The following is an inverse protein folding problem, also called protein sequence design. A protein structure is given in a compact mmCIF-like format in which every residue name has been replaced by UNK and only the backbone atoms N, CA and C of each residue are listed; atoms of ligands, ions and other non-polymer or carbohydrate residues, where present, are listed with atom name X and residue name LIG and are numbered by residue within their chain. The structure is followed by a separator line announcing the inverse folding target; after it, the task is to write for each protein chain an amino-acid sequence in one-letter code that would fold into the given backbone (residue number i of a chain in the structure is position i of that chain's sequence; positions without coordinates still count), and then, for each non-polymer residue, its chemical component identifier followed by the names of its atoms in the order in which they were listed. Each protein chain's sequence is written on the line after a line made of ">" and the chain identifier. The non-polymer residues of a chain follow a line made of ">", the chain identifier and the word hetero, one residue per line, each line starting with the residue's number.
data_IF_079789577247
#
_entry.id   IF_079789577247
#
_cell.length_a   1.000
_cell.length_b   1.000
_cell.length_c   1.000
_cell.angle_alpha   90.00
_cell.angle_beta   90.00
_cell.angle_gamma   90.00
#
_symmetry.space_group_name_H-M   'P 1'
#
loop_
_entity.id
_entity.type
_entity.pdbx_description
1 polymer ?
#
# COMPACT_ATOMS: atom_id res chain seq x y z
N UNK A 1 -32.62 -17.15 14.17
CA UNK A 1 -32.64 -17.53 12.96
C UNK A 1 -31.81 -18.53 13.01
N UNK A 2 -31.75 -20.00 12.62
CA UNK A 2 -30.59 -20.56 12.58
C UNK A 2 -29.81 -21.30 11.96
N UNK A 3 -28.48 -21.07 12.05
CA UNK A 3 -27.30 -21.33 11.11
C UNK A 3 -27.06 -22.45 10.49
N UNK A 4 -28.01 -23.26 10.78
CA UNK A 4 -28.68 -24.95 10.07
C UNK A 4 -29.21 -24.87 8.47
N UNK A 5 -29.90 -23.67 8.42
CA UNK A 5 -30.72 -23.72 7.10
C UNK A 5 -29.79 -23.21 5.94
N UNK A 6 -28.54 -22.21 6.51
CA UNK A 6 -27.91 -21.59 5.23
C UNK A 6 -26.81 -22.73 4.29
N UNK A 7 -26.86 -23.83 5.06
CA UNK A 7 -25.70 -25.04 4.93
C UNK A 7 -26.10 -25.93 4.39
N UNK A 8 -27.40 -25.92 3.76
CA UNK A 8 -29.17 -26.95 2.94
C UNK A 8 -28.81 -26.95 1.81
N UNK A 9 -28.88 -25.01 1.80
CA UNK A 9 -29.13 -24.34 0.14
C UNK A 9 -27.46 -24.18 -0.72
N UNK A 10 -26.74 -24.81 -0.40
CA UNK A 10 -25.54 -24.33 -1.19
C UNK A 10 -24.55 -25.86 -1.12
N UNK A 11 -25.64 -26.86 -1.23
CA UNK A 11 -25.12 -28.21 -1.70
C UNK A 11 -24.52 -28.13 -2.98
N UNK A 12 -22.94 -28.64 -3.66
CA UNK A 12 -22.34 -29.99 -3.08
C UNK A 12 -20.85 -29.81 -2.73
N UNK A 13 -20.86 -30.23 -1.54
CA UNK A 13 -19.18 -31.02 -1.18
C UNK A 13 -19.40 -32.34 -1.94
N UNK A 14 -18.09 -32.19 -2.79
CA UNK A 14 -17.86 -33.68 -3.11
C UNK A 14 -17.11 -34.22 -2.62
N UNK A 15 -17.47 -36.01 -2.56
CA UNK A 15 -17.44 -36.57 -1.55
C UNK A 15 -16.31 -37.26 -1.48
N UNK A 16 -15.62 -36.78 -2.06
CA UNK A 16 -13.88 -37.32 -2.13
C UNK A 16 -13.15 -36.92 -1.00
N UNK A 17 -12.88 -35.88 -0.16
CA UNK A 17 -12.30 -35.35 0.79
C UNK A 17 -12.92 -35.59 2.21
N UNK A 18 -13.08 -37.16 2.15
CA UNK A 18 -13.83 -37.56 3.59
C UNK A 18 -13.54 -38.86 3.66
N UNK A 19 -12.73 -39.45 2.27
CA UNK A 19 -11.87 -40.76 2.83
C UNK A 19 -10.32 -40.72 3.41
N UNK A 20 -9.82 -39.73 3.55
CA UNK A 20 -8.33 -39.19 3.50
C UNK A 20 -8.13 -38.93 4.61
N UNK A 21 -9.13 -38.91 6.02
CA UNK A 21 -8.94 -38.63 7.66
C UNK A 21 -9.88 -39.93 8.00
N UNK A 22 -10.02 -40.79 7.44
CA UNK A 22 -10.37 -41.96 8.75
C UNK A 22 -9.64 -43.06 8.68
N UNK A 23 -8.24 -42.73 8.63
CA UNK A 23 -6.91 -43.68 8.73
C UNK A 23 -6.02 -42.88 9.22
N UNK A 24 -6.28 -42.75 10.62
CA UNK A 24 -5.04 -42.92 12.00
C UNK A 24 -5.91 -42.23 13.05
N UNK A 25 -6.93 -43.30 13.83
CA UNK A 25 -7.04 -43.35 15.07
C UNK A 25 -6.87 -44.96 15.38
N UNK A 26 -6.19 -45.45 16.10
CA UNK A 26 -6.18 -46.53 16.73
C UNK A 26 -5.15 -46.89 17.36
N UNK A 27 -4.82 -46.31 18.89
CA UNK A 27 -4.49 -46.97 19.89
C UNK A 27 -4.75 -46.22 21.08
N UNK A 28 -5.12 -46.81 21.93
CA UNK A 28 -5.57 -46.28 23.26
C UNK A 28 -5.16 -46.51 24.81
N UNK A 29 -5.27 -45.58 25.54
CA UNK A 29 -5.40 -45.76 26.58
C UNK A 29 -4.02 -45.23 27.87
N UNK A 30 -4.25 -44.90 29.08
CA UNK A 30 -4.88 -44.78 30.27
C UNK A 30 -4.66 -43.60 31.01
N UNK A 31 -5.57 -42.62 31.40
CA UNK A 31 -5.85 -42.13 32.91
C UNK A 31 -4.29 -41.36 33.60
N UNK A 32 -4.55 -40.22 33.84
CA UNK A 32 -3.93 -39.53 34.78
C UNK A 32 -4.77 -37.92 35.09
N UNK A 33 -5.77 -37.89 34.40
CA UNK A 33 -6.93 -36.41 35.19
C UNK A 33 -7.17 -36.61 36.57
N UNK A 34 -6.55 -35.51 37.55
CA UNK A 34 -7.62 -35.13 38.72
C UNK A 34 -7.24 -34.07 39.07
N UNK A 35 -6.00 -33.12 38.58
CA UNK A 35 -5.57 -31.54 39.05
C UNK A 35 -5.15 -30.72 38.32
N UNK A 36 -4.95 -31.32 36.73
CA UNK A 36 -4.30 -29.85 35.91
C UNK A 36 -5.52 -29.48 35.13
N UNK A 37 -7.03 -29.43 35.22
CA UNK A 37 -7.90 -28.88 35.05
C UNK A 37 -8.62 -27.96 35.49
N UNK A 38 -8.27 -27.62 37.25
CA UNK A 38 -8.11 -26.29 37.59
C UNK A 38 -7.60 -25.14 37.59
N UNK A 39 -6.61 -25.48 37.49
CA UNK A 39 -5.57 -24.70 37.67
C UNK A 39 -5.51 -23.62 35.56
N UNK A 40 -5.54 -25.09 35.08
CA UNK A 40 -5.70 -24.46 33.78
C UNK A 40 -7.11 -23.40 33.42
N UNK A 41 -8.22 -23.62 34.34
CA UNK A 41 -9.55 -22.78 34.08
C UNK A 41 -9.28 -21.45 34.67
N UNK A 42 -8.42 -21.35 35.65
CA UNK A 42 -8.41 -19.84 36.87
C UNK A 42 -6.93 -18.90 35.76
N UNK A 43 -6.15 -19.66 35.22
CA UNK A 43 -4.63 -19.02 33.88
C UNK A 43 -6.24 -18.75 32.76
N UNK A 44 -6.71 -19.15 32.46
CA UNK A 44 -7.54 -18.90 31.08
C UNK A 44 -8.34 -17.75 32.02
N UNK A 45 -9.47 -17.67 33.05
CA UNK A 45 -10.20 -16.86 33.61
C UNK A 45 -9.04 -15.01 33.36
N UNK A 46 -8.16 -15.45 33.90
CA UNK A 46 -7.26 -13.85 34.50
C UNK A 46 -6.24 -13.86 33.44
N UNK A 47 -6.48 -14.14 32.24
CA UNK A 47 -5.89 -14.35 30.98
C UNK A 47 -7.36 -13.62 29.98
N UNK A 48 -8.61 -13.99 30.44
CA UNK A 48 -9.59 -13.02 29.73
C UNK A 48 -9.99 -12.15 30.03
N UNK A 49 -9.71 -11.38 31.10
CA UNK A 49 -10.21 -10.14 32.15
C UNK A 49 -9.49 -8.92 31.89
N UNK A 50 -7.86 -9.92 31.41
CA UNK A 50 -7.17 -8.23 31.24
C UNK A 50 -6.96 -8.13 29.88
N UNK A 51 -7.33 -9.07 28.87
CA UNK A 51 -7.64 -9.07 27.61
C UNK A 51 -8.75 -8.18 26.88
N UNK A 52 -9.95 -8.40 27.94
CA UNK A 52 -11.04 -7.42 27.54
C UNK A 52 -10.73 -5.94 27.53
N UNK A 53 -10.16 -5.54 29.07
CA UNK A 53 -10.16 -4.31 29.57
C UNK A 53 -9.29 -3.46 29.07
N UNK A 54 -7.88 -4.56 28.65
CA UNK A 54 -6.92 -3.98 27.43
C UNK A 54 -6.99 -3.47 26.42
N UNK A 55 -8.06 -4.30 24.99
CA UNK A 55 -9.09 -4.23 24.61
C UNK A 55 -10.21 -3.33 23.89
N UNK A 56 -10.06 -3.39 25.60
CA UNK A 56 -11.30 -1.71 25.12
C UNK A 56 -10.70 -0.73 26.02
N UNK A 57 -9.78 -0.74 27.12
CA UNK A 57 -8.90 0.91 26.74
C UNK A 57 -7.88 1.49 25.64
N UNK A 58 -7.55 -0.42 24.68
CA UNK A 58 -6.94 0.36 23.74
C UNK A 58 -8.35 0.78 22.25
N UNK A 59 -9.27 -0.01 22.76
CA UNK A 59 -10.08 0.28 21.46
C UNK A 59 -10.94 2.31 21.91
N UNK A 60 -10.49 2.49 23.02
CA UNK A 60 -10.79 4.13 23.37
C UNK A 60 -10.13 5.09 23.51
N UNK A 61 -8.61 4.67 23.41
CA UNK A 61 -7.77 5.35 23.19
C UNK A 61 -7.43 5.65 21.73
N UNK A 62 -7.87 4.80 20.52
CA UNK A 62 -7.64 4.26 19.35
C UNK A 62 -9.13 5.47 18.63
N UNK A 63 -10.03 5.96 19.09
CA UNK A 63 -11.21 6.51 18.34
C UNK A 63 -10.49 7.76 18.62
N UNK A 64 -8.98 8.32 18.96
CA UNK A 64 -8.32 9.56 18.99
C UNK A 64 -7.41 9.72 17.69
N UNK A 65 -6.88 8.21 16.94
CA UNK A 65 -5.93 8.19 16.31
C UNK A 65 -5.77 7.84 14.94
N UNK A 66 -6.76 8.69 13.91
CA UNK A 66 -6.89 8.31 12.21
C UNK A 66 -6.78 6.91 12.42
N UNK A 67 -7.88 5.85 12.39
CA UNK A 67 -7.90 4.88 11.68
C UNK A 67 -7.93 5.06 10.54
N UNK A 68 -7.38 5.20 9.63
CA UNK A 68 -7.52 4.95 8.05
C UNK A 68 -7.25 3.19 7.59
N UNK A 69 -8.91 2.72 8.50
CA UNK A 69 -8.67 1.23 7.68
C UNK A 69 -10.07 1.05 6.92
N UNK A 70 -9.72 1.09 5.32
CA UNK A 70 -10.12 0.18 4.73
C UNK A 70 -9.10 -0.99 4.08
N UNK A 71 -9.50 -2.31 5.20
CA UNK A 71 -8.74 -3.54 5.04
C UNK A 71 -9.10 -3.53 3.72
N UNK A 72 -8.11 -4.58 2.39
CA UNK A 72 -8.38 -4.87 1.25
C UNK A 72 -9.66 -5.65 1.33
N UNK A 73 -10.53 -6.43 2.48
CA UNK A 73 -11.35 -6.97 2.10
C UNK A 73 -12.93 -6.24 2.40
N UNK A 74 -12.65 -4.91 2.69
CA UNK A 74 -13.60 -3.83 3.08
C UNK A 74 -13.75 -3.10 1.32
N UNK A 75 -12.29 -3.42 0.34
CA UNK A 75 -12.60 -3.21 -0.72
C UNK A 75 -11.97 -4.56 -1.50
N UNK A 76 -13.57 -5.03 -1.30
CA UNK A 76 -14.12 -5.93 -2.32
C UNK A 76 -14.63 -5.03 -4.25
N UNK A 77 -13.53 -4.54 -4.54
CA UNK A 77 -13.66 -4.11 -5.83
C UNK A 77 -12.26 -5.49 -5.96
N UNK A 78 -12.07 -6.05 -5.85
CA UNK A 78 -11.05 -7.23 -5.81
C UNK A 78 -11.77 -7.15 -7.44
N UNK A 79 -10.96 -7.32 -8.57
CA UNK A 79 -10.95 -8.08 -9.69
C UNK A 79 -9.71 -8.55 -9.95
N UNK A 80 -9.60 -9.75 -10.86
CA UNK A 80 -9.46 -10.01 -12.34
C UNK A 80 -10.08 -9.48 -13.04
N UNK A 81 -10.92 -8.41 -13.25
CA UNK A 81 -11.47 -7.85 -14.20
C UNK A 81 -10.87 -7.03 -15.33
N UNK A 82 -10.80 -7.42 -16.63
CA UNK A 82 -10.70 -6.45 -17.29
C UNK A 82 -10.88 -5.02 -16.87
N UNK A 83 -10.51 -4.27 -17.47
CA UNK A 83 -11.11 -2.66 -17.61
C UNK A 83 -12.33 -2.38 -18.25
N UNK A 84 -13.08 -1.91 -17.32
CA UNK A 84 -14.52 -1.81 -17.83
C UNK A 84 -14.90 -0.69 -18.24
N UNK A 85 -14.61 0.56 -18.85
CA UNK A 85 -15.26 1.73 -19.07
C UNK A 85 -16.56 2.21 -18.54
N UNK A 86 -17.89 1.39 -18.53
CA UNK A 86 -19.08 1.72 -18.46
C UNK A 86 -19.45 1.56 -17.33
N UNK A 87 -18.82 0.95 -16.63
CA UNK A 87 -18.96 0.69 -15.13
C UNK A 87 -18.51 2.09 -14.47
N UNK A 88 -17.11 2.54 -14.73
CA UNK A 88 -16.89 3.63 -13.94
C UNK A 88 -18.16 4.97 -15.02
N UNK A 89 -18.61 4.79 -16.12
CA UNK A 89 -19.31 6.12 -16.71
C UNK A 89 -20.91 6.31 -15.90
N UNK A 90 -21.29 5.16 -15.09
CA UNK A 90 -22.23 4.28 -14.31
C UNK A 90 -22.14 4.86 -12.94
N UNK A 91 -21.03 4.59 -12.33
CA UNK A 91 -20.77 5.38 -11.32
C UNK A 91 -20.47 6.15 -10.74
N UNK A 92 -20.08 7.52 -12.07
CA UNK A 92 -20.34 8.89 -11.91
C UNK A 92 -21.71 9.68 -11.57
N UNK A 93 -22.99 8.81 -12.02
CA UNK A 93 -24.10 9.06 -11.51
C UNK A 93 -24.40 8.86 -10.35
N UNK A 94 -23.70 8.06 -9.41
CA UNK A 94 -23.82 7.94 -7.98
C UNK A 94 -24.11 9.33 -7.09
N UNK A 95 -24.77 8.47 -5.82
CA UNK A 95 -25.13 9.80 -4.65
C UNK A 95 -24.02 9.55 -3.45
N UNK A 96 -23.10 8.58 -4.03
CA UNK A 96 -22.02 8.61 -3.08
C UNK A 96 -20.27 9.01 -3.83
N UNK A 97 -19.88 9.61 -2.86
CA UNK A 97 -18.98 10.45 -3.00
C UNK A 97 -17.53 9.74 -3.38
N UNK A 98 -17.36 8.63 -2.75
CA UNK A 98 -16.48 7.55 -3.25
C UNK A 98 -16.16 6.85 -4.23
N UNK A 99 -17.71 6.43 -4.75
CA UNK A 99 -17.85 6.13 -6.15
C UNK A 99 -17.52 7.00 -7.18
N UNK A 100 -17.92 8.02 -7.25
CA UNK A 100 -17.95 9.24 -8.01
C UNK A 100 -15.96 9.26 -8.33
N UNK A 101 -15.62 9.64 -7.17
CA UNK A 101 -13.84 9.83 -6.95
C UNK A 101 -13.12 8.55 -7.64
N UNK A 102 -13.71 7.33 -7.50
CA UNK A 102 -13.15 5.82 -7.89
C UNK A 102 -12.90 6.52 -9.42
N UNK A 103 -14.35 6.61 -9.72
CA UNK A 103 -14.67 6.38 -11.22
C UNK A 103 -14.25 7.51 -12.16
N UNK A 104 -13.69 8.77 -11.18
CA UNK A 104 -13.29 10.08 -12.31
C UNK A 104 -11.84 9.15 -12.32
N UNK A 105 -11.24 9.07 -11.47
CA UNK A 105 -9.34 8.53 -11.36
C UNK A 105 -9.47 7.28 -12.37
N UNK A 106 -10.27 6.20 -12.10
CA UNK A 106 -10.38 5.13 -13.04
C UNK A 106 -10.38 5.38 -14.85
N UNK A 107 -11.25 6.34 -14.94
CA UNK A 107 -11.95 6.74 -16.12
C UNK A 107 -10.55 7.64 -17.18
N UNK A 108 -9.29 7.57 -16.31
CA UNK A 108 -8.05 8.00 -16.83
C UNK A 108 -7.47 7.18 -17.68
N UNK A 109 -7.69 5.88 -17.59
CA UNK A 109 -7.24 4.56 -18.29
C UNK A 109 -7.89 4.64 -19.76
N UNK A 110 -8.98 5.07 -20.07
CA UNK A 110 -9.59 5.68 -21.73
C UNK A 110 -8.34 6.16 -22.31
N UNK A 111 -6.94 6.78 -21.74
CA UNK A 111 -6.86 7.39 -22.35
C UNK A 111 -5.83 7.02 -23.67
N UNK A 112 -6.15 5.79 -24.02
CA UNK A 112 -5.44 5.55 -25.69
C UNK A 112 -6.44 5.20 -26.56
N UNK A 113 -7.61 4.68 -26.02
CA UNK A 113 -9.00 5.02 -27.00
C UNK A 113 -9.36 6.27 -27.04
N UNK A 114 -9.98 6.89 -28.49
CA UNK A 114 -9.73 8.16 -28.33
C UNK A 114 -11.57 8.50 -28.39
N UNK A 115 -12.14 7.48 -28.66
CA UNK A 115 -13.72 7.85 -28.67
C UNK A 115 -13.89 7.25 -27.06
N UNK A 116 -13.80 6.92 -26.33
CA UNK A 116 -13.87 6.76 -24.81
C UNK A 116 -13.10 8.03 -24.09
N UNK A 117 -11.67 8.43 -24.66
CA UNK A 117 -11.48 9.39 -24.20
C UNK A 117 -12.11 11.04 -24.44
N UNK A 118 -12.48 11.15 -25.20
CA UNK A 118 -13.37 12.16 -25.50
C UNK A 118 -14.66 11.95 -24.59
N UNK A 119 -14.89 11.12 -24.55
CA UNK A 119 -16.45 10.49 -23.67
C UNK A 119 -16.15 11.11 -22.39
N UNK A 120 -15.04 10.44 -21.84
CA UNK A 120 -14.14 10.50 -20.52
C UNK A 120 -14.69 11.85 -20.05
N UNK A 121 -13.58 12.71 -21.15
CA UNK A 121 -13.72 14.32 -21.01
C UNK A 121 -15.06 14.96 -20.62
N UNK A 122 -15.57 14.54 -21.33
CA UNK A 122 -17.18 15.51 -21.19
C UNK A 122 -17.93 14.96 -20.08
N UNK A 123 -18.05 13.68 -19.70
CA UNK A 123 -18.27 13.44 -18.68
C UNK A 123 -17.51 14.08 -17.50
N UNK A 124 -16.45 14.23 -17.14
CA UNK A 124 -15.50 14.39 -15.86
C UNK A 124 -15.96 16.00 -15.80
N UNK A 125 -15.49 16.48 -16.99
CA UNK A 125 -15.38 18.27 -16.82
C UNK A 125 -16.55 18.60 -15.91
N UNK A 126 -17.68 18.58 -16.10
CA UNK A 126 -18.85 18.92 -15.05
C UNK A 126 -18.19 18.71 -13.25
N UNK A 127 -18.04 18.04 -13.01
CA UNK A 127 -17.07 17.34 -11.66
C UNK A 127 -15.65 18.52 -11.17
N UNK A 128 -15.37 19.25 -12.14
CA UNK A 128 -14.12 20.00 -11.93
C UNK A 128 -15.09 21.19 -10.95
N UNK A 129 -16.03 21.77 -11.36
CA UNK A 129 -17.04 22.88 -10.76
C UNK A 129 -17.86 21.94 -8.98
N UNK A 130 -17.43 20.47 -8.95
CA UNK A 130 -17.93 20.06 -7.74
C UNK A 130 -17.74 20.95 -5.86
N UNK A 131 -18.67 21.41 -5.46
CA UNK A 131 -18.74 21.74 -3.63
C UNK A 131 -17.76 20.81 -3.37
N UNK A 132 -17.79 19.24 -3.38
CA UNK A 132 -16.43 18.82 -2.89
C UNK A 132 -15.68 18.84 -3.38
N UNK A 133 -14.25 19.29 -2.77
CA UNK A 133 -12.89 19.60 -3.37
C UNK A 133 -12.36 18.57 -3.45
N UNK A 134 -12.59 17.40 -3.17
CA UNK A 134 -11.74 15.86 -3.39
C UNK A 134 -11.65 15.49 -4.76
N UNK A 135 -13.54 15.72 -5.23
CA UNK A 135 -13.99 15.15 -6.33
C UNK A 135 -13.65 16.49 -7.77
N UNK A 136 -13.64 18.09 -7.32
CA UNK A 136 -13.12 18.91 -8.01
C UNK A 136 -11.92 18.62 -8.41
N UNK A 137 -10.68 18.28 -7.71
CA UNK A 137 -9.19 18.05 -7.54
C UNK A 137 -9.31 16.68 -8.65
N UNK A 138 -9.60 15.69 -8.25
CA UNK A 138 -9.58 14.58 -9.05
C UNK A 138 -10.43 14.81 -10.30
N UNK A 139 -11.12 15.45 -10.67
CA UNK A 139 -11.91 15.71 -11.54
C UNK A 139 -10.72 16.94 -12.67
N UNK A 140 -10.23 17.60 -12.35
CA UNK A 140 -9.10 18.72 -12.72
C UNK A 140 -7.89 17.97 -12.81
N UNK A 141 -7.73 16.84 -12.58
CA UNK A 141 -6.28 16.13 -12.44
C UNK A 141 -6.42 14.68 -13.94
N UNK A 142 -7.36 14.75 -13.81
CA UNK A 142 -8.16 13.74 -14.50
C UNK A 142 -8.22 13.98 -16.06
N UNK A 143 -8.49 15.47 -16.14
CA UNK A 143 -9.13 16.06 -17.23
C UNK A 143 -7.52 16.35 -17.95
N UNK A 144 -6.91 16.70 -16.95
CA UNK A 144 -5.22 17.13 -17.36
C UNK A 144 -4.43 16.58 -18.07
N UNK A 145 -4.74 15.33 -17.81
CA UNK A 145 -3.98 14.03 -18.44
C UNK A 145 -4.88 13.55 -19.97
N UNK A 146 -6.30 13.33 -19.78
CA UNK A 146 -7.15 13.01 -20.79
C UNK A 146 -7.42 13.45 -21.97
N UNK A 147 -7.43 15.74 -21.49
CA UNK A 147 -6.67 16.37 -22.47
C UNK A 147 -5.43 16.68 -22.81
N UNK A 148 -4.88 15.79 -22.57
CA UNK A 148 -3.10 16.06 -22.64
C UNK A 148 -2.66 17.91 -22.33
N UNK A 149 -3.10 18.29 -21.73
CA UNK A 149 -2.34 19.81 -21.10
C UNK A 149 -1.17 19.35 -20.22
N UNK A 150 -1.22 18.42 -19.41
CA UNK A 150 -0.14 18.16 -18.37
C UNK A 150 0.41 19.42 -17.52
N UNK A 151 -0.39 20.21 -16.80
CA UNK A 151 -0.42 21.26 -16.34
C UNK A 151 -0.27 20.73 -14.78
N UNK A 152 -0.67 20.15 -14.37
CA UNK A 152 -0.64 19.47 -12.48
C UNK A 152 1.17 19.21 -12.15
N UNK A 153 0.83 19.63 -11.04
CA UNK A 153 2.14 19.50 -10.69
C UNK A 153 2.46 18.22 -10.19
N UNK A 154 1.59 17.45 -10.10
CA UNK A 154 1.17 15.73 -9.63
C UNK A 154 1.78 14.99 -11.16
N UNK A 155 2.10 15.95 -11.85
CA UNK A 155 2.45 15.10 -13.08
C UNK A 155 4.32 15.40 -12.95
N UNK A 156 5.18 14.08 -12.69
CA UNK A 156 6.52 14.42 -13.26
C UNK A 156 6.87 14.01 -14.33
N UNK A 157 7.30 15.01 -14.69
CA UNK A 157 8.49 15.11 -16.29
C UNK A 157 9.67 15.03 -15.97
N UNK A 158 10.23 13.42 -16.81
CA UNK A 158 11.18 12.92 -17.08
C UNK A 158 11.87 13.61 -18.41
N UNK A 159 13.59 13.60 -18.02
CA UNK A 159 14.58 13.69 -19.04
C UNK A 159 14.13 13.19 -20.65
N UNK A 160 13.74 11.72 -20.66
CA UNK A 160 13.65 10.83 -21.37
C UNK A 160 12.08 11.78 -22.20
N UNK A 161 11.54 12.32 -21.84
CA UNK A 161 10.16 12.70 -21.98
C UNK A 161 8.88 11.78 -20.90
N UNK A 162 8.79 11.38 -20.75
CA UNK A 162 7.93 10.15 -19.94
C UNK A 162 7.71 11.49 -18.57
N UNK A 163 6.27 11.18 -18.37
CA UNK A 163 5.22 11.72 -17.68
C UNK A 163 5.20 10.60 -16.85
N UNK A 164 4.84 11.01 -15.46
CA UNK A 164 4.88 9.91 -14.38
C UNK A 164 3.78 10.59 -13.10
N UNK A 165 3.07 9.83 -12.86
CA UNK A 165 1.70 10.15 -12.14
C UNK A 165 1.49 9.02 -10.95
N UNK A 166 0.53 9.59 -10.08
CA UNK A 166 -0.59 8.89 -9.90
C UNK A 166 -1.74 8.63 -9.82
N UNK A 167 -3.12 8.08 -10.18
CA UNK A 167 -4.67 8.14 -10.19
C UNK A 167 -4.79 8.99 -8.86
N UNK A 168 -4.50 8.32 -7.42
CA UNK A 168 -5.27 8.59 -6.39
C UNK A 168 -4.35 9.47 -5.53
N UNK A 169 -4.23 10.45 -6.34
CA UNK A 169 -3.06 11.50 -5.42
C UNK A 169 -3.57 12.08 -3.32
N UNK A 170 -2.66 11.73 -2.91
CA UNK A 170 -2.96 12.51 -1.70
C UNK A 170 -4.18 11.87 -0.74
N UNK A 171 -5.14 10.47 -1.05
CA UNK A 171 -6.16 10.21 -0.34
C UNK A 171 -6.04 8.49 -0.66
N UNK A 172 -5.46 8.10 -0.09
CA UNK A 172 -5.12 6.43 0.32
C UNK A 172 -7.01 5.63 0.55
N UNK A 173 -7.76 7.26 1.33
CA UNK A 173 -9.61 7.11 2.03
C UNK A 173 -10.19 5.69 1.14
N UNK A 174 -9.59 5.68 -0.37
CA UNK A 174 -10.22 5.25 -1.68
C UNK A 174 -9.87 3.62 -2.47
N UNK A 175 -8.60 4.00 -1.45
CA UNK A 175 -7.76 2.64 -1.99
C UNK A 175 -7.35 3.03 -3.70
N UNK A 176 -6.13 3.27 -3.45
CA UNK A 176 -4.91 3.74 -4.54
C UNK A 176 -4.62 2.31 -4.69
N UNK A 177 -4.88 2.06 -5.80
CA UNK A 177 -4.09 0.77 -6.54
C UNK A 177 -2.47 1.31 -6.80
N UNK A 178 -1.72 0.59 -5.69
CA UNK A 178 -0.26 1.59 -5.52
C UNK A 178 0.52 1.67 -7.32
N UNK A 179 0.16 2.30 -7.92
CA UNK A 179 0.34 2.03 -9.26
C UNK A 179 1.07 3.69 -9.63
N UNK A 180 2.25 3.85 -10.20
CA UNK A 180 2.94 4.34 -11.11
C UNK A 180 2.06 4.35 -12.32
N UNK A 181 1.87 5.35 -13.31
CA UNK A 181 1.31 5.04 -14.55
C UNK A 181 1.95 6.19 -15.10
N UNK A 182 2.88 5.80 -16.17
CA UNK A 182 3.32 6.61 -17.16
C UNK A 182 2.69 6.72 -18.32
N UNK A 183 2.97 8.19 -18.91
CA UNK A 183 2.41 8.41 -20.59
C UNK A 183 4.05 8.56 -21.30
N UNK A 184 4.56 7.52 -22.39
CA UNK A 184 5.34 7.81 -23.16
C UNK A 184 4.90 7.84 -24.60
N UNK A 185 5.37 8.90 -25.39
CA UNK A 185 4.81 8.66 -26.85
C UNK A 185 3.72 8.63 -27.26
N UNK A 186 2.76 9.41 -25.97
CA UNK A 186 1.13 9.37 -26.51
C UNK A 186 0.08 8.00 -25.99
N UNK A 187 0.73 7.13 -25.36
CA UNK A 187 0.82 5.88 -24.81
C UNK A 187 0.62 6.29 -23.48
N UNK A 188 -0.46 5.90 -22.77
CA UNK A 188 -0.80 5.60 -21.10
C UNK A 188 -0.61 4.38 -21.03
N UNK A 189 0.66 3.65 -19.67
CA UNK A 189 0.42 2.61 -19.30
C UNK A 189 0.58 2.07 -17.92
N UNK A 190 0.36 1.15 -17.01
CA UNK A 190 0.81 0.96 -15.94
C UNK A 190 1.87 0.28 -15.82
N UNK A 191 2.90 1.32 -15.23
CA UNK A 191 4.51 1.12 -15.18
C UNK A 191 5.25 0.37 -14.33
N UNK A 192 4.64 0.34 -12.85
CA UNK A 192 4.81 -0.39 -12.06
C UNK A 192 3.62 -0.42 -11.12
N UNK A 193 3.38 -1.30 -10.82
CA UNK A 193 2.67 -1.31 -9.39
C UNK A 193 3.07 -2.39 -8.10
N UNK A 194 3.26 -1.68 -6.78
CA UNK A 194 3.91 -2.18 -5.54
C UNK A 194 2.79 -2.99 -4.89
N UNK A 195 3.77 -4.13 -4.25
CA UNK A 195 3.19 -5.58 -3.74
C UNK A 195 3.12 -4.94 -2.26
N UNK A 196 2.17 -5.38 -1.55
CA UNK A 196 2.56 -5.82 0.34
C UNK A 196 4.02 -5.69 0.49
N UNK A 197 4.58 -5.16 1.31
CA UNK A 197 4.28 -4.30 2.32
C UNK A 197 3.85 -3.18 1.73
N UNK A 198 3.97 -2.52 0.60
CA UNK A 198 4.63 -1.09 0.23
C UNK A 198 2.95 -0.46 -0.10
N UNK A 199 1.85 -0.32 0.41
CA UNK A 199 0.51 0.12 0.36
C UNK A 199 0.03 1.42 0.04
N UNK A 200 1.05 2.59 0.12
CA UNK A 200 0.32 3.66 -0.37
C UNK A 200 1.96 4.41 -0.75
N UNK A 201 1.38 4.80 -2.06
CA UNK A 201 2.85 6.18 -2.37
C UNK A 201 2.34 7.50 -1.73
N UNK A 202 3.51 7.73 -0.67
CA UNK A 202 2.85 9.22 -0.09
C UNK A 202 3.87 10.08 -0.85
N UNK A 203 5.03 9.82 -1.73
CA UNK A 203 6.12 11.16 -2.63
C UNK A 203 6.36 10.35 -3.71
N UNK A 204 6.56 11.29 -4.68
CA UNK A 204 7.51 11.13 -5.81
C UNK A 204 8.39 11.85 -6.02
N UNK A 205 9.74 12.07 -6.10
CA UNK A 205 10.57 12.91 -6.14
C UNK A 205 11.95 12.31 -7.31
N UNK A 206 11.69 13.76 -8.40
CA UNK A 206 12.84 13.56 -9.70
C UNK A 206 13.91 14.03 -8.78
N UNK A 207 15.12 13.31 -9.68
CA UNK A 207 16.76 13.54 -9.53
C UNK A 207 16.39 15.21 -9.83
N UNK A 208 17.69 16.09 -9.97
CA UNK A 208 17.73 17.27 -10.79
C UNK A 208 17.54 17.36 -12.35
N UNK A 209 18.36 16.19 -12.61
CA UNK A 209 18.10 15.96 -14.46
C UNK A 209 17.12 15.23 -14.56
N UNK A 210 15.82 15.00 -13.53
CA UNK A 210 15.14 14.43 -14.00
C UNK A 210 15.17 12.80 -14.63
N UNK A 211 16.28 12.23 -14.43
CA UNK A 211 16.98 10.60 -15.03
C UNK A 211 16.36 9.54 -13.64
N UNK A 212 16.03 10.01 -12.79
CA UNK A 212 15.59 8.92 -11.47
C UNK A 212 14.57 9.68 -10.70
N UNK A 213 13.90 8.77 -10.07
CA UNK A 213 12.81 8.77 -9.53
C UNK A 213 13.02 8.37 -8.07
N UNK A 214 13.11 9.03 -7.23
CA UNK A 214 12.78 8.79 -5.74
C UNK A 214 11.15 8.39 -5.55
N UNK A 215 10.49 6.79 -4.58
CA UNK A 215 9.50 6.69 -4.96
C UNK A 215 9.54 6.74 -3.24
N UNK A 216 8.89 7.58 -2.39
CA UNK A 216 8.46 7.09 -1.26
C UNK A 216 6.91 5.89 -0.67
N UNK A 217 7.03 5.35 -0.14
CA UNK A 217 6.09 4.30 0.10
C UNK A 217 5.81 4.19 2.13
N UNK A 218 4.37 3.98 2.28
CA UNK A 218 4.44 3.63 3.26
C UNK A 218 3.50 2.45 3.34
N UNK A 219 3.37 1.98 4.57
CA UNK A 219 2.29 1.15 5.16
C UNK A 219 1.58 1.32 6.75
N UNK A 220 0.57 1.20 7.20
CA UNK A 220 0.59 1.39 8.84
C UNK A 220 1.73 1.71 9.81
N UNK A 221 2.78 0.87 9.65
CA UNK A 221 3.37 0.35 10.16
C UNK A 221 5.29 0.62 10.04
N UNK A 222 5.18 0.95 8.90
CA UNK A 222 6.50 1.49 7.90
C UNK A 222 6.68 2.16 7.11
N UNK A 223 7.99 2.94 6.44
CA UNK A 223 7.98 3.64 5.61
C UNK A 223 9.11 3.23 4.68
N UNK A 224 9.10 2.82 3.17
CA UNK A 224 9.86 3.08 2.49
C UNK A 224 10.28 3.57 1.31
N UNK A 225 11.34 3.28 0.90
CA UNK A 225 11.74 4.21 -0.56
C UNK A 225 12.64 3.29 -1.66
N UNK A 226 12.16 3.67 -2.96
CA UNK A 226 13.03 2.92 -3.70
C UNK A 226 13.45 4.28 -5.14
N UNK A 227 14.45 4.02 -5.74
CA UNK A 227 14.87 4.64 -6.64
C UNK A 227 14.99 3.95 -7.87
N UNK A 228 13.71 4.36 -8.88
CA UNK A 228 13.90 4.18 -10.43
C UNK A 228 14.51 4.54 -11.26
N UNK A 229 15.43 4.40 -12.00
CA UNK A 229 15.72 4.80 -13.34
C UNK A 229 14.53 4.14 -14.46
N UNK A 230 13.86 5.00 -15.29
CA UNK A 230 12.59 4.69 -15.86
C UNK A 230 13.61 4.21 -17.33
N UNK A 231 14.30 4.77 -17.23
CA UNK A 231 15.24 5.10 -18.85
C UNK A 231 15.44 3.50 -19.36
N UNK A 232 16.62 3.23 -18.04
CA UNK A 232 17.00 2.01 -18.28
C UNK A 232 16.96 0.92 -17.63
N UNK A 233 15.19 1.30 -16.98
CA UNK A 233 14.47 0.09 -16.34
C UNK A 233 15.10 -0.57 -15.49
N UNK A 234 15.96 0.06 -14.68
CA UNK A 234 16.55 -0.03 -13.50
C UNK A 234 15.92 0.17 -11.88
N UNK A 235 15.94 -0.55 -10.73
CA UNK A 235 14.88 -0.57 -9.50
C UNK A 235 16.32 -0.73 -8.95
N UNK A 236 16.27 0.33 -7.48
CA UNK A 236 16.86 0.34 -6.59
C UNK A 236 16.51 -1.06 -5.50
N UNK A 237 17.37 -1.24 -4.48
CA UNK A 237 16.54 -2.15 -3.67
C UNK A 237 16.08 -1.53 -2.79
N UNK A 238 14.58 -1.82 -1.82
CA UNK A 238 14.26 -1.15 -0.85
C UNK A 238 15.24 -0.43 0.24
N UNK A 239 15.54 0.96 0.74
CA UNK A 239 16.65 1.54 0.96
C UNK A 239 16.41 1.62 2.37
N UNK A 240 15.54 1.75 2.99
CA UNK A 240 15.09 1.83 4.65
C UNK A 240 15.55 0.46 5.12
N UNK A 241 15.05 -1.23 4.34
CA UNK A 241 15.04 -2.10 5.16
C UNK A 241 16.59 -2.72 4.62
N UNK A 242 17.48 -2.31 3.86
CA UNK A 242 18.71 -2.21 3.24
C UNK A 242 19.47 -1.46 4.54
N UNK A 243 19.23 -0.03 4.58
CA UNK A 243 19.99 0.83 5.82
C UNK A 243 19.81 0.19 6.85
N UNK A 244 18.80 -0.57 7.29
CA UNK A 244 18.95 -1.26 8.92
C UNK A 244 19.52 -2.54 8.87
N UNK A 245 19.26 -3.43 7.11
CA UNK A 245 20.76 -4.84 7.32
C UNK A 245 21.82 -3.89 7.59
N UNK A 246 22.02 -3.35 6.71
CA UNK A 246 23.63 -3.10 7.06
C UNK A 246 24.48 -2.24 7.94
N UNK A 247 23.59 -1.04 9.13
CA UNK A 247 23.82 -0.60 10.26
C UNK A 247 23.64 -1.43 11.38
N UNK A 248 22.58 -2.40 11.22
CA UNK A 248 22.58 -3.85 12.11
C UNK A 248 23.57 -4.50 12.19
N UNK A 249 24.32 -4.94 11.04
CA UNK A 249 25.44 -5.57 10.68
C UNK A 249 26.85 -5.15 11.39
N UNK A 250 27.09 -3.60 11.18
CA UNK A 250 27.77 -2.76 11.89
C UNK A 250 27.53 -3.38 13.35
N UNK A 251 26.47 -3.21 14.00
CA UNK A 251 26.65 -3.17 15.41
C UNK A 251 26.06 -4.45 16.28
N UNK A 252 26.33 -5.17 15.06
CA UNK A 252 26.30 -7.10 15.52
C UNK A 252 24.95 -6.94 16.35
N UNK A 253 23.95 -6.68 16.02
CA UNK A 253 22.69 -6.48 16.08
C UNK A 253 22.14 -7.74 14.99
N UNK A 254 21.16 -8.20 15.58
CA UNK A 254 20.25 -9.55 14.86
C UNK A 254 19.48 -8.58 14.61
N UNK A 255 19.11 -8.27 12.78
CA UNK A 255 18.31 -8.02 11.89
C UNK A 255 17.34 -9.16 11.34
N UNK A 256 16.20 -9.29 12.22
CA UNK A 256 15.61 -10.52 11.51
C UNK A 256 14.21 -9.74 10.61
N UNK A 257 14.39 -10.68 9.62
CA UNK A 257 12.89 -10.29 8.84
C UNK A 257 11.67 -10.62 8.94
N UNK A 258 10.65 -9.99 9.02
CA UNK A 258 9.02 -9.84 9.64
C UNK A 258 8.62 -10.97 8.65
N UNK A 259 7.82 -11.74 8.62
CA UNK A 259 7.03 -12.42 7.95
C UNK A 259 5.95 -11.40 6.98
N UNK A 260 6.19 -10.31 7.70
CA UNK A 260 5.10 -9.17 6.98
C UNK A 260 6.26 -8.21 6.20
N UNK A 261 7.16 -8.64 5.98
CA UNK A 261 8.18 -7.43 5.46
C UNK A 261 8.08 -6.20 6.37
N UNK A 262 7.41 -6.19 6.96
CA UNK A 262 7.49 -4.50 7.90
C UNK A 262 8.39 -4.46 9.02
N UNK A 263 9.40 -3.40 8.68
CA UNK A 263 10.64 -2.76 9.24
C UNK A 263 10.37 -1.73 10.14
N UNK A 264 9.19 -1.49 10.51
CA UNK A 264 9.14 -0.51 11.62
C UNK A 264 10.02 0.85 11.27
N UNK A 265 10.33 0.92 10.97
CA UNK A 265 11.43 2.57 10.36
C UNK A 265 10.65 2.94 9.76
N UNK A 266 10.68 4.80 9.80
CA UNK A 266 10.35 5.78 9.18
C UNK A 266 11.29 6.75 8.19
N UNK A 267 10.73 7.47 8.14
CA UNK A 267 11.77 8.42 7.01
C UNK A 267 11.62 10.05 7.09
N UNK A 268 12.02 10.94 7.86
CA UNK A 268 12.13 11.88 7.89
C UNK A 268 11.70 13.23 6.71
N UNK A 269 13.15 13.07 6.34
CA UNK A 269 13.04 14.09 5.15
C UNK A 269 13.91 13.45 4.33
N UNK A 270 13.60 13.31 3.03
CA UNK A 270 14.02 13.02 1.73
C UNK A 270 14.48 13.99 0.22
N UNK A 271 16.41 13.85 0.09
CA UNK A 271 16.82 15.24 -0.84
C UNK A 271 17.85 14.06 -1.91
N UNK A 272 17.93 15.04 -2.98
CA UNK A 272 19.30 14.61 -3.95
C UNK A 272 19.59 15.86 -3.70
N UNK A 273 20.78 14.85 -3.63
CA UNK A 273 21.77 15.98 -3.13
C UNK A 273 23.03 16.01 -4.52
N UNK A 274 23.02 15.25 -5.49
CA UNK A 274 23.37 15.11 -6.78
C UNK A 274 22.43 14.71 -7.86
N UNK A 275 22.46 14.33 -8.84
CA UNK A 275 21.48 13.82 -9.85
C UNK A 275 21.86 11.94 -9.37
N UNK A 276 22.90 11.42 -8.89
CA UNK A 276 22.91 10.38 -8.91
C UNK A 276 22.80 9.95 -6.93
N UNK A 277 22.66 10.81 -6.41
CA UNK A 277 22.89 10.21 -4.86
C UNK A 277 21.56 10.87 -3.92
N UNK A 278 21.07 10.09 -3.59
CA UNK A 278 19.58 10.42 -2.34
C UNK A 278 20.12 10.23 -1.12
N UNK A 279 19.63 11.37 -0.44
CA UNK A 279 20.10 11.59 1.06
C UNK A 279 18.52 11.73 1.51
N UNK A 280 18.47 10.69 2.77
CA UNK A 280 17.56 10.42 3.70
C UNK A 280 17.90 10.59 5.10
N UNK A 281 16.84 11.31 6.26
CA UNK A 281 16.92 11.13 7.55
C UNK A 281 15.85 9.90 7.83
N UNK A 282 16.27 8.79 8.65
CA UNK A 282 15.53 7.76 9.18
C UNK A 282 15.69 7.09 10.52
N UNK A 283 14.29 6.64 11.18
CA UNK A 283 14.51 6.26 12.17
C UNK A 283 14.43 4.43 12.26
N UNK A 284 15.67 4.14 12.15
CA UNK A 284 15.90 2.45 12.11
C UNK A 284 15.29 1.90 13.25
N UNK A 285 14.60 0.75 13.12
CA UNK A 285 14.27 -0.12 14.67
C UNK A 285 14.59 -1.40 14.55
N UNK A 286 15.02 -1.56 15.53
CA UNK A 286 15.73 -2.88 15.92
C UNK A 286 14.69 -3.47 17.21
N UNK A 287 15.00 -4.76 17.10
CA UNK A 287 14.37 -5.77 18.31
C UNK A 287 12.67 -5.01 19.10
N UNK A 288 11.28 -5.23 17.55
CA UNK A 288 10.43 -4.72 17.64
C UNK A 288 10.42 -3.65 18.14
N UNK A 289 11.43 -2.46 17.86
CA UNK A 289 11.26 -0.95 17.86
C UNK A 289 11.51 -0.90 19.20
N UNK A 290 11.99 -1.50 20.50
CA UNK A 290 12.23 -1.59 21.36
C UNK A 290 13.87 -0.10 21.55
N UNK A 291 14.62 -0.90 20.70
CA UNK A 291 15.64 -0.11 19.75
C UNK A 291 15.44 0.76 18.13
N UNK A 292 15.97 2.19 18.74
CA UNK A 292 15.78 3.38 17.61
C UNK A 292 16.84 4.07 17.88
N UNK A 293 17.06 3.94 16.47
CA UNK A 293 18.32 5.05 15.66
C UNK A 293 18.04 6.05 14.64
N UNK A 294 18.45 6.98 15.01
CA UNK A 294 18.44 7.71 14.00
C UNK A 294 19.54 8.79 13.36
N UNK A 295 19.07 8.51 11.65
CA UNK A 295 20.43 7.97 10.85
C UNK A 295 20.52 9.03 9.94
N UNK A 296 21.21 9.17 8.92
CA UNK A 296 21.31 9.96 7.83
C UNK A 296 21.64 8.79 7.01
N UNK A 297 20.83 8.72 5.82
CA UNK A 297 21.51 7.33 5.16
C UNK A 297 21.70 7.72 3.62
N UNK A 298 22.54 7.67 2.79
CA UNK A 298 23.24 8.32 1.82
C UNK A 298 23.38 7.18 0.74
N UNK A 299 22.37 6.99 -0.42
CA UNK A 299 22.44 6.02 -0.96
C UNK A 299 22.89 6.39 -2.82
N UNK A 300 24.13 5.69 -3.67
CA UNK A 300 24.34 6.52 -4.74
C UNK A 300 23.95 5.13 -5.77
N UNK A 301 23.15 5.39 -6.70
CA UNK A 301 22.59 4.94 -7.64
C UNK A 301 23.70 4.16 -8.26
N UNK A 302 24.37 4.71 -9.22
CA UNK A 302 25.00 4.19 -9.92
C UNK A 302 25.95 3.31 -9.48
N UNK A 303 26.88 3.17 -8.50
CA UNK A 303 27.66 2.62 -7.69
C UNK A 303 27.00 1.27 -6.67
N UNK A 304 25.96 1.50 -6.44
CA UNK A 304 25.20 0.72 -5.56
C UNK A 304 25.64 1.30 -4.14
N UNK A 305 26.15 2.08 -4.02
CA UNK A 305 26.33 2.55 -2.73
C UNK A 305 25.45 2.57 -1.54
N UNK A 306 25.80 2.42 -0.11
CA UNK A 306 25.18 2.90 1.06
C UNK A 306 26.07 3.38 1.88
N UNK A 307 26.25 4.53 2.36
CA UNK A 307 26.53 5.23 3.89
C UNK A 307 25.50 5.59 4.92
N UNK A 308 25.92 5.39 6.39
CA UNK A 308 25.02 5.68 7.00
C UNK A 308 25.40 6.30 8.05
N UNK A 309 25.05 7.78 8.85
CA UNK A 309 25.71 8.20 9.89
C UNK A 309 25.02 8.57 11.15
N UNK A 310 25.52 8.53 12.17
CA UNK A 310 24.14 9.00 13.14
C UNK A 310 23.72 9.75 13.02
N UNK A 311 23.01 10.59 13.69
CA UNK A 311 22.30 11.84 13.86
C UNK A 311 22.20 12.30 15.71
N UNK A 312 23.52 12.83 15.95
CA UNK A 312 23.54 13.24 17.33
C UNK A 312 22.52 14.05 17.92
#
# INVERSE_FOLDING_TARGET
>A
MNKKWLYKEIGMIDDDLIESVAYIEKTQKNNLKKWIGLVACICIFISLSSTVYAVEYLKNQSTELYIRYLSPENMELTPGIEYDADKFFDALKSHKEEYVYIAINRLVECFNDEVLREKAIKKITPFIKSEQEKIAQAAMFAVDILSQSYQSENIYKLSDGSLIFMLFNNYSDYGSHNVLWRIKDNVLEQYIAFPEPFMYITDIIPSPDHSLLAVKMASNKSEFIVIIDIINGKISPELVGTARGVYGAQKGVNVPMRIDNENYCSINSVEWITNDRLSFNSMLTYNNAETVENVTVDYEFSNKSISIQINN
#
